data_IF_809619629135
#
_entry.id   IF_809619629135
#
_cell.length_a   1.000
_cell.length_b   1.000
_cell.length_c   1.000
_cell.angle_alpha   90.00
_cell.angle_beta   90.00
_cell.angle_gamma   90.00
#
_symmetry.space_group_name_H-M   'P 1'
#
loop_
_entity.id
_entity.type
_entity.pdbx_description
1 polymer ?
#
# COMPACT_ATOMS: atom_id res chain seq x y z
N UNK A 1 4.34 19.76 9.39
CA UNK A 1 4.85 18.20 9.88
C UNK A 1 4.07 17.01 8.85
N UNK A 2 4.70 16.02 7.85
CA UNK A 2 4.52 14.86 7.37
C UNK A 2 3.89 13.99 8.55
N UNK A 3 3.41 13.18 7.89
CA UNK A 3 2.62 12.17 9.33
C UNK A 3 3.23 10.75 9.12
N UNK A 4 3.36 9.58 9.69
CA UNK A 4 4.07 8.57 9.15
C UNK A 4 2.53 8.11 8.00
N UNK A 5 1.79 8.55 8.33
CA UNK A 5 0.63 7.86 7.51
C UNK A 5 0.98 8.68 5.74
N UNK A 6 1.10 9.83 5.86
CA UNK A 6 1.53 10.33 4.63
C UNK A 6 2.94 10.17 4.09
N UNK A 7 4.25 9.43 4.74
CA UNK A 7 5.34 8.94 4.09
C UNK A 7 5.08 7.67 3.95
N UNK A 8 4.23 6.60 4.56
CA UNK A 8 3.83 5.22 3.63
C UNK A 8 3.65 5.62 2.76
N UNK A 9 1.85 6.86 2.00
CA UNK A 9 1.37 6.89 0.89
C UNK A 9 2.67 7.39 0.20
N UNK A 10 3.37 8.30 0.15
CA UNK A 10 4.41 8.26 -0.70
C UNK A 10 5.33 7.47 -1.28
N UNK A 11 5.75 6.67 0.00
CA UNK A 11 6.99 5.19 -0.53
C UNK A 11 5.80 4.27 -1.20
N UNK A 12 4.53 4.03 -1.09
CA UNK A 12 3.82 3.28 -1.88
C UNK A 12 3.51 3.65 -3.54
N UNK A 13 2.77 5.10 -3.49
CA UNK A 13 2.67 5.75 -4.98
C UNK A 13 4.20 5.95 -5.69
N UNK A 14 5.31 6.50 -5.13
CA UNK A 14 6.35 6.27 -5.78
C UNK A 14 7.26 5.14 -6.06
N UNK A 15 6.71 3.60 -5.60
CA UNK A 15 6.95 2.41 -5.73
C UNK A 15 6.21 2.07 -7.15
N UNK A 16 5.15 2.65 -7.41
CA UNK A 16 4.46 2.71 -8.04
C UNK A 16 4.24 3.60 -9.54
N UNK A 17 5.06 4.35 -9.47
CA UNK A 17 5.20 5.74 -10.52
C UNK A 17 5.95 4.94 -11.90
N UNK A 18 6.52 3.43 -11.62
CA UNK A 18 7.19 2.57 -13.15
C UNK A 18 5.67 1.82 -13.92
N UNK A 19 5.10 1.54 -12.77
CA UNK A 19 4.49 0.09 -12.65
C UNK A 19 2.71 0.69 -12.72
N UNK A 20 2.21 0.06 -13.13
CA UNK A 20 0.23 0.05 -12.67
C UNK A 20 0.19 -1.30 -11.57
N UNK A 21 1.00 -2.08 -11.21
CA UNK A 21 0.56 -2.72 -9.85
C UNK A 21 2.03 -3.10 -9.47
N UNK A 22 1.63 -3.52 -7.87
CA UNK A 22 2.92 -3.69 -7.26
C UNK A 22 2.39 -4.49 -6.31
N UNK A 23 3.33 -5.58 -5.92
CA UNK A 23 2.99 -6.43 -4.23
C UNK A 23 3.83 -5.97 -3.29
N UNK A 24 3.46 -5.59 -2.63
CA UNK A 24 4.08 -5.59 -0.96
C UNK A 24 3.64 -6.55 -0.11
N UNK A 25 4.67 -6.82 0.99
CA UNK A 25 4.19 -7.04 2.38
C UNK A 25 4.06 -6.48 3.29
N UNK A 26 3.03 -6.84 4.29
CA UNK A 26 2.68 -5.44 4.99
C UNK A 26 3.74 -6.23 6.59
N UNK A 27 4.17 -6.96 6.74
CA UNK A 27 5.41 -6.82 7.57
C UNK A 27 6.63 -6.28 7.22
N UNK A 28 7.07 -6.33 6.31
CA UNK A 28 8.13 -5.87 5.86
C UNK A 28 8.31 -4.28 5.92
N UNK A 29 7.28 -3.64 5.15
CA UNK A 29 7.25 -2.39 5.18
C UNK A 29 6.47 -1.72 6.46
N UNK A 30 6.00 -2.38 7.52
CA UNK A 30 6.08 -1.95 9.08
C UNK A 30 7.44 -2.50 9.59
N UNK A 31 8.21 -3.52 9.26
CA UNK A 31 9.89 -3.10 9.52
C UNK A 31 10.44 -1.58 9.39
N UNK A 32 10.23 -1.77 7.61
CA UNK A 32 10.95 -0.79 7.55
C UNK A 32 10.56 0.32 8.04
N UNK A 33 9.22 0.51 8.41
CA UNK A 33 9.38 2.29 8.84
C UNK A 33 8.92 2.56 10.32
N UNK A 34 9.50 0.65 11.15
CA UNK A 34 9.77 0.83 12.41
C UNK A 34 7.86 1.43 13.04
N UNK A 35 7.06 0.56 12.26
CA UNK A 35 5.41 0.88 12.66
C UNK A 35 4.84 -0.80 12.79
N UNK A 36 3.48 -0.63 13.31
CA UNK A 36 2.95 -2.55 13.35
C UNK A 36 2.16 -1.99 12.12
N UNK A 37 1.70 -3.80 11.58
CA UNK A 37 1.53 -3.66 10.49
C UNK A 37 0.32 -3.53 10.17
N UNK A 38 -0.97 -3.20 11.31
CA UNK A 38 -2.04 -2.16 11.48
C UNK A 38 -1.80 -0.93 10.64
N UNK A 39 -1.30 -0.09 11.31
CA UNK A 39 -0.44 0.82 10.20
C UNK A 39 -0.25 1.30 9.00
N UNK A 40 0.03 -0.18 7.94
CA UNK A 40 -0.19 -0.61 6.78
C UNK A 40 -1.28 -0.45 6.17
N UNK A 41 -2.24 -1.65 7.17
CA UNK A 41 -3.17 -1.52 6.91
C UNK A 41 -4.38 -0.17 6.63
N UNK A 42 -3.78 -0.11 7.86
CA UNK A 42 -4.79 1.57 7.95
C UNK A 42 -4.26 2.86 6.78
N UNK A 43 -3.39 3.07 6.27
CA UNK A 43 -3.07 3.21 4.93
C UNK A 43 -3.55 2.50 3.83
N UNK A 44 -3.39 1.55 3.62
CA UNK A 44 -4.04 0.65 2.59
C UNK A 44 -5.69 1.48 2.41
N UNK A 45 -6.22 0.91 3.48
CA UNK A 45 -7.74 0.90 3.84
C UNK A 45 -8.03 2.63 4.05
N UNK A 46 -7.28 3.62 3.62
CA UNK A 46 -7.52 4.99 3.71
C UNK A 46 -7.18 5.76 2.98
N UNK A 47 -6.43 5.38 2.21
CA UNK A 47 -5.43 6.29 0.53
C UNK A 47 -5.68 5.11 -0.41
N UNK A 48 -5.36 3.87 -0.05
CA UNK A 48 -5.72 2.74 -2.04
C UNK A 48 -6.90 2.48 -1.87
N UNK A 49 -8.07 3.23 -2.16
CA UNK A 49 -9.35 2.93 -2.31
C UNK A 49 -9.82 3.29 -4.05
N UNK A 50 -11.16 2.31 -3.85
CA UNK A 50 -11.11 2.67 -5.36
C UNK A 50 -11.94 4.08 -5.99
N UNK A 51 -12.50 4.91 -4.91
CA UNK A 51 -12.53 6.19 -5.08
C UNK A 51 -11.68 7.24 -5.32
N UNK A 52 -10.36 6.55 -5.29
CA UNK A 52 -9.06 6.97 -5.26
C UNK A 52 -7.97 6.40 -6.57
N UNK A 53 -9.13 5.67 -6.73
CA UNK A 53 -8.67 4.96 -8.16
C UNK A 53 -7.59 4.04 -8.16
N UNK A 54 -7.55 3.65 -7.21
CA UNK A 54 -7.00 2.06 -6.40
C UNK A 54 -7.69 0.83 -6.29
N UNK A 55 -7.04 -0.28 -6.51
CA UNK A 55 -7.81 -1.77 -6.49
C UNK A 55 -6.83 -2.31 -5.38
N UNK A 56 -7.49 -2.87 -4.31
CA UNK A 56 -6.65 -3.66 -3.39
C UNK A 56 -6.85 -5.23 -3.49
N UNK A 57 -6.01 -6.05 -3.58
CA UNK A 57 -6.14 -7.66 -3.03
C UNK A 57 -5.06 -8.08 -2.13
N UNK A 58 -5.40 -8.73 -1.12
CA UNK A 58 -4.64 -9.38 -0.23
C UNK A 58 -4.66 -11.15 -0.12
N UNK A 59 -3.82 -11.57 -0.36
CA UNK A 59 -3.08 -12.92 -0.38
C UNK A 59 -3.04 -13.86 1.11
N UNK A 60 -3.30 -14.31 1.78
CA UNK A 60 -3.36 -14.97 3.21
C UNK A 60 -2.10 -16.37 2.77
N UNK A 61 -1.15 -16.68 4.22
CA UNK A 61 -0.74 -17.76 3.84
C UNK A 61 0.99 -17.18 3.83
N UNK A 62 1.36 -18.36 4.06
CA UNK A 62 3.32 -18.20 4.06
C UNK A 62 3.20 -18.00 2.58
N UNK A 63 4.07 -16.14 2.70
CA UNK A 63 4.42 -15.51 1.83
C UNK A 63 3.10 -14.35 1.76
N UNK A 64 2.29 -14.17 2.05
CA UNK A 64 0.97 -13.46 1.64
C UNK A 64 1.63 -11.45 1.39
N UNK A 65 0.66 -11.32 0.56
CA UNK A 65 1.06 -9.88 -0.09
C UNK A 65 -0.34 -9.13 -0.24
N UNK A 66 -0.18 -7.98 -0.49
CA UNK A 66 -1.11 -7.02 -0.32
C UNK A 66 -0.46 -6.86 -2.26
N UNK A 67 -1.27 -7.29 -3.28
CA UNK A 67 -1.57 -6.45 -4.48
C UNK A 67 -2.33 -4.95 -4.67
N UNK A 68 -1.73 -4.09 -5.26
CA UNK A 68 -1.98 -2.75 -4.99
C UNK A 68 -2.03 -2.56 -6.93
N UNK A 69 -3.19 -1.96 -7.23
CA UNK A 69 -3.36 -1.40 -8.75
C UNK A 69 -4.32 -0.54 -9.17
N UNK A 70 -3.69 0.36 -10.04
CA UNK A 70 -3.77 1.79 -10.30
C UNK A 70 -5.37 1.59 -11.61
N UNK A 71 -6.50 1.65 -11.19
CA UNK A 71 -7.56 2.06 -11.75
C UNK A 71 -7.90 2.75 -13.01
N UNK A 72 -7.01 2.18 -14.30
CA UNK A 72 -7.19 3.40 -15.28
C UNK A 72 -8.73 3.56 -15.77
N UNK A 73 -8.72 4.86 -15.77
CA UNK A 73 -10.13 5.39 -15.87
C UNK A 73 -9.73 4.80 -17.72
N UNK A 74 -10.94 4.67 -18.48
CA UNK A 74 -10.84 4.34 -19.77
C UNK A 74 -11.21 5.67 -20.03
#
# INVERSE_FOLDING_TARGET
MATMTDIIEKFIKDLMEEDNSIQIQRNELANLFSCAPSQINYVLTTRFTIDRGYYIESKKGGGGYVQIEKIRKK
#
